data_IF_252965961546
#
_entry.id   IF_252965961546
#
_cell.length_a   1.000
_cell.length_b   1.000
_cell.length_c   1.000
_cell.angle_alpha   90.00
_cell.angle_beta   90.00
_cell.angle_gamma   90.00
#
_symmetry.space_group_name_H-M   'P 1'
#
loop_
_entity.id
_entity.type
_entity.pdbx_description
1 polymer ?
#
# COMPACT_ATOMS: atom_id res chain seq x y z
N UNK A 1 -12.95 -3.75 13.71
CA UNK A 1 -12.24 -4.47 13.12
C UNK A 1 -11.84 -3.63 11.96
N UNK A 2 -10.47 -3.34 11.85
CA UNK A 2 -10.14 -2.84 10.19
C UNK A 2 -9.93 -3.38 9.39
N UNK A 3 -9.99 -3.66 8.31
CA UNK A 3 -9.84 -4.08 6.40
C UNK A 3 -8.48 -4.09 6.51
N UNK A 4 -8.07 -5.17 5.66
CA UNK A 4 -6.43 -5.81 5.27
C UNK A 4 -6.59 -4.97 3.67
N UNK A 5 -5.36 -4.79 3.98
CA UNK A 5 -5.15 -3.93 2.21
C UNK A 5 -4.07 -4.44 1.47
N UNK A 6 -4.16 -5.39 0.25
CA UNK A 6 -3.09 -5.40 -0.68
C UNK A 6 -2.20 -3.85 -1.32
N UNK A 7 -1.43 -4.27 -1.60
CA UNK A 7 -0.17 -2.93 -2.55
C UNK A 7 -0.47 -3.53 -3.66
N UNK A 8 -0.93 -3.05 -4.75
CA UNK A 8 -0.91 -2.93 -6.24
C UNK A 8 -0.06 -2.02 -7.04
N UNK A 9 0.71 -2.42 -7.83
CA UNK A 9 1.47 -1.56 -8.96
C UNK A 9 0.22 -2.14 -10.27
N UNK A 10 -0.45 -0.75 -10.25
CA UNK A 10 -1.23 -1.15 -11.56
C UNK A 10 -0.47 -1.05 -12.87
N UNK A 11 0.72 -0.25 -13.37
CA UNK A 11 1.51 -0.07 -14.56
C UNK A 11 2.36 -1.57 -14.76
N UNK A 12 2.79 -2.11 -13.74
CA UNK A 12 3.70 -3.29 -13.57
C UNK A 12 2.35 -4.43 -13.47
N UNK A 13 1.25 -4.31 -13.16
CA UNK A 13 0.89 -5.67 -12.98
C UNK A 13 0.89 -6.19 -12.21
N UNK A 14 1.42 -6.06 -10.71
CA UNK A 14 2.36 -6.61 -9.97
C UNK A 14 2.10 -6.62 -8.57
N UNK A 15 1.46 -7.39 -7.74
CA UNK A 15 1.50 -7.13 -6.41
C UNK A 15 2.50 -7.38 -5.22
N UNK A 16 2.13 -6.35 -4.07
CA UNK A 16 3.67 -6.38 -3.34
C UNK A 16 2.94 -7.74 -2.65
N UNK A 17 3.94 -8.67 -2.42
CA UNK A 17 4.39 -10.00 -1.27
C UNK A 17 5.47 -10.02 -0.38
N UNK A 18 5.76 -8.59 -0.26
CA UNK A 18 7.27 -7.82 0.46
C UNK A 18 6.37 -8.17 2.31
N UNK A 19 7.28 -9.05 2.91
CA UNK A 19 6.28 -8.56 4.36
C UNK A 19 6.10 -7.17 4.95
N UNK A 20 5.78 -6.44 5.53
CA UNK A 20 5.61 -5.11 6.27
C UNK A 20 5.08 -4.95 7.57
N UNK A 21 5.87 -4.12 7.91
CA UNK A 21 6.45 -4.00 9.48
C UNK A 21 5.47 -3.19 10.42
N UNK A 22 4.50 -2.73 9.91
CA UNK A 22 3.26 -2.16 10.28
C UNK A 22 1.94 -3.59 10.24
N UNK A 23 2.14 -4.42 9.80
CA UNK A 23 0.70 -5.51 10.10
C UNK A 23 1.71 -7.15 10.52
N UNK A 24 2.66 -7.09 11.36
CA UNK A 24 3.47 -8.97 11.46
C UNK A 24 4.11 -9.06 10.90
N UNK A 25 4.36 -8.33 9.91
CA UNK A 25 5.28 -8.87 8.66
C UNK A 25 4.68 -9.33 7.48
N UNK A 26 3.01 -9.63 7.42
CA UNK A 26 2.45 -9.75 6.83
C UNK A 26 2.62 -8.95 5.33
N UNK A 27 2.38 -9.60 4.49
CA UNK A 27 1.97 -8.75 3.16
C UNK A 27 1.26 -7.94 2.88
N UNK A 28 0.04 -7.96 3.74
CA UNK A 28 -0.97 -7.27 3.69
C UNK A 28 -0.73 -5.96 4.74
N UNK A 29 -1.50 -4.65 4.78
CA UNK A 29 -1.65 -3.84 6.05
C UNK A 29 -2.97 -4.11 5.83
N UNK A 30 -3.07 -2.98 7.38
CA UNK A 30 -4.50 -3.43 8.39
C UNK A 30 -4.47 -1.92 8.67
N UNK A 31 -5.97 -1.81 8.31
CA UNK A 31 -6.21 -0.56 8.94
C UNK A 31 -6.25 0.98 8.38
N UNK A 32 -5.56 0.76 7.09
CA UNK A 32 -5.14 1.97 6.25
C UNK A 32 -6.30 3.01 5.81
N UNK A 33 -7.56 2.58 6.69
CA UNK A 33 -8.29 3.64 6.53
C UNK A 33 -8.64 5.10 7.53
N UNK A 34 -7.69 4.46 9.08
CA UNK A 34 -7.50 5.21 9.92
C UNK A 34 -6.30 5.99 9.99
N UNK A 35 -5.41 6.17 9.00
CA UNK A 35 -4.14 6.51 8.91
C UNK A 35 -4.33 8.10 8.10
N UNK A 36 -3.97 9.10 8.98
CA UNK A 36 -3.53 10.39 7.46
C UNK A 36 -3.16 10.48 6.84
N UNK A 37 -2.95 11.33 5.74
CA UNK A 37 -2.39 11.14 4.63
C UNK A 37 -0.82 11.24 4.81
N UNK A 38 0.16 11.65 5.20
CA UNK A 38 1.16 11.41 5.70
C UNK A 38 1.52 10.13 6.11
N UNK A 39 0.80 10.06 6.70
CA UNK A 39 1.43 8.14 7.37
C UNK A 39 1.03 7.25 5.85
N UNK A 40 -0.02 7.59 5.59
CA UNK A 40 -0.12 6.45 4.14
C UNK A 40 0.96 6.84 3.27
N UNK A 41 1.39 8.45 2.64
CA UNK A 41 2.23 8.23 1.96
C UNK A 41 3.62 7.73 2.73
N UNK A 42 3.62 7.51 3.95
CA UNK A 42 4.70 6.83 4.18
C UNK A 42 5.07 5.22 3.82
N UNK A 43 3.65 4.22 4.28
CA UNK A 43 3.20 2.73 4.12
C UNK A 43 3.79 3.32 2.16
N UNK A 44 3.09 3.57 1.52
CA UNK A 44 3.56 3.49 0.18
C UNK A 44 4.89 3.84 -0.08
N UNK A 45 5.94 4.76 -0.03
CA UNK A 45 6.68 5.04 0.05
C UNK A 45 7.78 3.53 0.17
N UNK A 46 7.64 3.23 1.69
CA UNK A 46 8.13 2.03 2.00
C UNK A 46 7.53 0.72 1.06
N UNK A 47 6.48 0.52 0.87
CA UNK A 47 6.07 -0.51 -0.31
C UNK A 47 7.03 -0.45 -1.67
N UNK A 48 6.92 1.11 -2.13
CA UNK A 48 7.57 1.36 -3.75
C UNK A 48 9.06 1.21 -3.56
N UNK A 49 9.97 1.78 -2.64
CA UNK A 49 11.26 1.40 -2.16
C UNK A 49 11.63 0.03 -2.26
N UNK A 50 10.76 -0.95 -1.25
CA UNK A 50 11.47 -2.29 -1.21
C UNK A 50 10.93 -2.96 -2.48
N UNK A 51 9.95 -2.92 -3.18
CA UNK A 51 9.63 -3.67 -4.53
C UNK A 51 10.36 -3.47 -4.86
N UNK A 52 11.23 -2.28 -5.33
CA UNK A 52 12.17 -1.98 -6.65
C UNK A 52 10.98 -1.30 -8.02
N UNK A 53 10.05 -0.38 -7.03
CA UNK A 53 9.16 -0.11 -8.06
C UNK A 53 9.37 1.53 -8.30
N UNK A 54 9.26 2.36 -9.57
CA UNK A 54 9.19 3.47 -9.90
C UNK A 54 8.16 4.83 -8.83
N UNK A 55 8.75 5.75 -8.67
CA UNK A 55 7.95 6.71 -8.08
C UNK A 55 6.69 7.38 -8.77
N UNK A 56 7.12 7.01 -10.65
CA UNK A 56 6.22 7.26 -11.53
C UNK A 56 5.32 5.96 -11.71
N UNK A 57 5.49 5.11 -10.95
CA UNK A 57 4.28 3.92 -11.03
C UNK A 57 2.94 4.29 -10.84
N UNK A 58 1.95 3.79 -11.04
CA UNK A 58 0.55 3.98 -10.72
C UNK A 58 0.58 2.40 -9.01
N UNK A 59 0.59 3.26 -8.14
CA UNK A 59 0.62 2.51 -7.01
C UNK A 59 -0.47 2.42 -6.32
N UNK A 60 -1.36 1.74 -5.92
CA UNK A 60 -2.86 1.76 -4.85
C UNK A 60 -2.80 0.83 -4.00
N UNK A 61 -3.86 0.70 -2.35
CA UNK A 61 -3.84 -0.10 -2.15
C UNK A 61 -5.28 -0.68 -1.82
N UNK A 62 -6.00 -2.04 -2.39
CA UNK A 62 -7.00 -2.52 -2.32
C UNK A 62 -7.17 -2.98 -0.94
N UNK A 63 -8.45 -3.06 -0.40
CA UNK A 63 -9.32 -3.37 0.57
C UNK A 63 -10.03 -4.41 0.19
N UNK A 64 -9.92 -5.47 0.76
CA UNK A 64 -10.43 -6.89 1.21
C UNK A 64 -12.36 -6.30 1.02
N UNK A 65 -13.18 -5.09 0.98
CA UNK A 65 -14.13 -4.47 1.08
C UNK A 65 -14.11 -3.71 0.00
N UNK A 66 -13.51 -3.64 -0.95
CA UNK A 66 -13.41 -2.62 -2.18
C UNK A 66 -12.93 -1.21 -2.06
N UNK A 67 -12.34 -0.78 -0.85
CA UNK A 67 -11.77 0.54 -0.84
C UNK A 67 -10.36 0.13 -1.79
N UNK A 68 -10.51 1.64 -2.06
CA UNK A 68 -9.11 1.91 -3.00
C UNK A 68 -8.14 3.05 -2.50
N UNK A 69 -6.72 3.24 -1.90
CA UNK A 69 -6.33 4.02 -1.70
C UNK A 69 -5.83 4.50 -2.85
N UNK A 70 -5.31 5.40 -3.61
CA UNK A 70 -4.42 5.95 -4.25
C UNK A 70 -2.78 6.54 -3.60
N UNK A 71 -1.72 6.10 -3.90
CA UNK A 71 -0.51 7.25 -4.12
C UNK A 71 -0.70 8.11 -3.41
N UNK A 72 -0.62 9.18 -2.14
CA UNK A 72 -0.58 10.66 -1.89
C UNK A 72 0.03 11.50 -3.00
N UNK A 73 -0.42 12.08 -4.22
CA UNK A 73 0.59 12.52 -5.43
C UNK A 73 -0.25 14.44 -4.54
N UNK A 74 0.81 15.04 -3.83
CA UNK A 74 0.70 16.44 -3.57
C UNK A 74 1.32 16.99 -5.07
#
# INVERSE_FOLDING_TARGET
>A
MGQYYKFVNATKRSESTIPLPFNFNMPWAKSLERYSREELREKFDFVIQNNSWSQEDEVMAIGDYGTIFYYPKD
#
